data_IF_313729532788
#
_entry.id   IF_313729532788
#
_cell.length_a   1.000
_cell.length_b   1.000
_cell.length_c   1.000
_cell.angle_alpha   90.00
_cell.angle_beta   90.00
_cell.angle_gamma   90.00
#
_symmetry.space_group_name_H-M   'P 1'
#
loop_
_entity.id
_entity.type
_entity.pdbx_description
1 polymer ?
#
# COMPACT_ATOMS: atom_id res chain seq x y z
N UNK A 1 7.57 15.01 -13.33
CA UNK A 1 7.50 13.43 -13.74
C UNK A 1 6.76 13.30 -12.56
N UNK A 2 5.71 12.35 -12.56
CA UNK A 2 4.83 11.66 -11.55
C UNK A 2 4.76 9.83 -11.32
N UNK A 3 4.53 9.16 -10.53
CA UNK A 3 4.07 8.01 -10.60
C UNK A 3 2.93 7.46 -9.26
N UNK A 4 2.02 7.50 -9.49
CA UNK A 4 1.12 6.58 -8.51
C UNK A 4 0.33 5.23 -8.98
N UNK A 5 0.07 4.45 -7.89
CA UNK A 5 -0.73 2.99 -7.91
C UNK A 5 -2.38 4.14 -8.12
N UNK A 6 -3.24 3.45 -9.40
CA UNK A 6 -4.38 3.90 -9.95
C UNK A 6 -5.57 3.85 -8.49
N UNK A 7 -4.56 2.55 -7.69
CA UNK A 7 -5.82 1.82 -6.49
C UNK A 7 -5.60 3.21 -5.55
N UNK A 8 -4.38 3.23 -5.18
CA UNK A 8 -4.09 4.74 -4.43
C UNK A 8 -5.03 5.79 -4.82
N UNK A 9 -5.03 6.36 -5.56
CA UNK A 9 -5.80 6.99 -5.97
C UNK A 9 -7.54 7.29 -6.61
N UNK A 10 -8.02 6.15 -6.15
CA UNK A 10 -9.40 5.90 -6.03
C UNK A 10 -9.95 6.91 -5.28
N UNK A 11 -11.68 6.63 -5.39
CA UNK A 11 -12.37 7.48 -4.41
C UNK A 11 -12.92 7.07 -3.11
N UNK A 12 -12.55 5.47 -3.65
CA UNK A 12 -12.68 3.98 -2.28
C UNK A 12 -11.26 4.38 -1.37
N UNK A 13 -10.60 4.45 -1.75
CA UNK A 13 -8.83 4.81 -1.17
C UNK A 13 -8.98 6.16 -0.42
N UNK A 14 -9.86 7.32 -0.43
CA UNK A 14 -10.00 8.33 -0.31
C UNK A 14 -10.87 8.09 1.17
N UNK A 15 -11.97 7.37 0.93
CA UNK A 15 -12.90 7.12 1.67
C UNK A 15 -12.25 6.52 3.07
N UNK A 16 -11.48 5.42 2.62
CA UNK A 16 -11.61 4.40 3.49
C UNK A 16 -9.91 5.12 4.44
N UNK A 17 -8.95 5.90 4.01
CA UNK A 17 -8.26 6.93 4.75
C UNK A 17 -8.72 7.95 6.03
N UNK A 18 -9.93 8.45 5.33
CA UNK A 18 -11.03 9.01 6.24
C UNK A 18 -11.79 8.56 7.18
N UNK A 19 -11.67 7.48 6.87
CA UNK A 19 -12.33 6.40 7.60
C UNK A 19 -11.46 5.85 8.99
N UNK A 20 -10.00 5.54 8.56
CA UNK A 20 -8.90 5.17 9.54
C UNK A 20 -8.97 6.63 10.51
N UNK A 21 -8.64 7.69 9.33
CA UNK A 21 -8.36 9.19 10.64
C UNK A 21 -9.22 9.21 11.70
N UNK A 22 -10.40 8.85 11.32
CA UNK A 22 -11.64 8.68 12.38
C UNK A 22 -11.39 7.22 13.79
N UNK A 23 -10.72 6.34 13.51
CA UNK A 23 -10.50 5.00 14.04
C UNK A 23 -9.20 5.69 15.55
N UNK A 24 -9.36 5.60 16.14
CA UNK A 24 -8.63 5.56 17.23
C UNK A 24 -8.39 4.01 17.93
N UNK A 25 -6.80 4.05 18.00
CA UNK A 25 -6.17 2.37 18.65
C UNK A 25 -6.44 1.06 17.75
N UNK A 26 -5.95 1.58 16.57
CA UNK A 26 -5.59 0.86 15.34
C UNK A 26 -4.26 0.12 16.00
N UNK A 27 -4.04 -1.54 16.01
CA UNK A 27 -2.80 -1.78 16.25
C UNK A 27 -2.43 -2.51 15.47
N UNK A 28 -3.19 -3.20 14.48
CA UNK A 28 -2.74 -4.09 13.56
C UNK A 28 -3.61 -3.96 12.18
N UNK A 29 -2.56 -3.77 10.88
CA UNK A 29 -3.51 -3.78 9.58
C UNK A 29 -3.12 -5.18 9.05
N UNK A 30 -4.38 -5.99 8.20
CA UNK A 30 -4.03 -7.21 6.86
C UNK A 30 -4.63 -6.38 5.94
N UNK A 31 -3.76 -6.57 4.88
CA UNK A 31 -4.09 -5.88 3.24
C UNK A 31 -3.60 -7.17 2.57
N UNK A 32 -4.85 -7.67 1.53
CA UNK A 32 -4.88 -8.31 0.84
C UNK A 32 -5.07 -7.76 -0.59
N UNK A 33 -3.93 -8.47 -1.60
CA UNK A 33 -4.33 -8.59 -2.68
C UNK A 33 -3.42 -9.25 -3.77
N UNK A 34 -3.72 -9.24 -5.11
CA UNK A 34 -2.96 -10.38 -5.95
C UNK A 34 -1.33 -9.30 -6.24
N UNK A 35 -0.26 -10.87 -6.20
CA UNK A 35 0.80 -10.33 -6.21
C UNK A 35 1.70 -11.65 -7.10
N UNK A 36 2.36 -11.43 -7.49
CA UNK A 36 3.05 -12.57 -8.37
C UNK A 36 4.51 -11.84 -7.75
N UNK A 37 5.37 -12.37 -6.92
CA UNK A 37 6.80 -12.95 -6.96
C UNK A 37 7.70 -13.07 -7.77
N UNK A 38 6.90 -13.81 -8.47
CA UNK A 38 7.88 -14.56 -9.85
C UNK A 38 7.79 -13.46 -10.80
N UNK A 39 6.84 -12.86 -11.34
CA UNK A 39 6.42 -12.20 -12.10
C UNK A 39 7.86 -11.51 -13.00
N UNK A 40 7.25 -12.09 -14.14
CA UNK A 40 8.31 -11.45 -15.22
C UNK A 40 8.76 -10.06 -15.83
N UNK A 41 7.56 -9.42 -15.00
CA UNK A 41 7.85 -7.31 -15.13
C UNK A 41 8.00 -6.62 -14.12
N UNK A 42 9.21 -7.88 -13.25
CA UNK A 42 9.55 -7.28 -12.19
C UNK A 42 9.51 -7.56 -10.58
N UNK A 43 8.54 -8.15 -10.57
CA UNK A 43 8.41 -8.93 -9.13
C UNK A 43 7.36 -8.06 -8.16
N UNK A 44 7.82 -8.18 -7.18
CA UNK A 44 7.13 -7.62 -6.19
C UNK A 44 6.68 -6.01 -7.10
N UNK A 45 7.49 -5.65 -7.71
CA UNK A 45 7.28 -3.75 -7.73
C UNK A 45 5.95 -3.74 -8.79
N UNK A 46 6.20 -5.36 -9.61
CA UNK A 46 4.62 -4.87 -10.58
C UNK A 46 3.54 -4.86 -9.99
N UNK A 47 3.02 -5.27 -9.18
CA UNK A 47 1.37 -5.89 -8.22
C UNK A 47 1.59 -5.26 -6.58
N UNK A 48 3.16 -4.94 -6.37
CA UNK A 48 3.34 -4.91 -4.33
C UNK A 48 2.77 -3.59 -5.29
N UNK A 49 3.19 -2.72 -5.65
CA UNK A 49 2.62 -1.24 -5.80
C UNK A 49 1.10 -1.09 -5.09
N UNK A 50 0.18 -1.52 -5.75
CA UNK A 50 -0.73 -1.75 -5.30
C UNK A 50 -1.08 -1.98 -3.86
N UNK A 51 -0.52 -2.73 -3.45
CA UNK A 51 -0.67 -2.85 -1.76
C UNK A 51 -0.32 -1.88 -0.74
N UNK A 52 1.38 -1.79 -1.32
CA UNK A 52 1.91 -0.73 -0.41
C UNK A 52 1.48 0.49 -0.60
N UNK A 53 1.64 1.40 -1.67
CA UNK A 53 1.04 2.98 -2.02
C UNK A 53 -0.21 2.77 -1.43
N UNK A 54 -1.65 2.50 -1.25
CA UNK A 54 -2.50 2.40 -0.58
C UNK A 54 -2.42 2.32 1.05
N UNK A 55 -1.80 1.43 1.07
CA UNK A 55 -1.65 0.96 2.83
C UNK A 55 -0.96 2.06 3.45
N UNK A 56 0.19 2.47 2.62
CA UNK A 56 0.65 3.91 3.11
C UNK A 56 0.04 5.30 3.17
N UNK A 57 -0.66 5.39 2.27
CA UNK A 57 -1.68 6.28 2.08
C UNK A 57 -2.97 6.60 2.97
N UNK A 58 -3.08 5.61 3.52
CA UNK A 58 -4.30 5.22 4.54
C UNK A 58 -3.74 5.56 6.04
N UNK A 59 -2.55 4.76 6.55
CA UNK A 59 -2.46 4.63 7.65
C UNK A 59 -0.87 5.44 7.50
N UNK A 60 0.20 5.95 6.83
CA UNK A 60 1.05 6.58 7.21
C UNK A 60 2.48 6.61 6.40
N UNK A 61 3.17 7.22 5.71
CA UNK A 61 4.24 6.61 5.15
C UNK A 61 5.67 6.24 5.66
N UNK A 62 5.79 6.25 6.95
CA UNK A 62 6.99 6.10 7.39
C UNK A 62 7.16 4.83 7.69
N UNK A 63 6.97 3.93 6.95
CA UNK A 63 7.97 2.27 7.12
C UNK A 63 8.95 2.13 7.80
N UNK A 64 9.06 1.32 8.33
CA UNK A 64 10.67 1.02 9.46
C UNK A 64 11.30 0.22 8.66
N UNK A 65 10.65 -1.05 8.61
CA UNK A 65 11.44 -2.55 8.43
C UNK A 65 10.02 -3.74 7.73
N UNK A 66 10.87 -4.10 6.96
CA UNK A 66 10.01 -5.45 6.18
C UNK A 66 10.50 -6.23 5.67
N UNK A 67 9.69 -7.50 6.11
CA UNK A 67 9.99 -8.70 5.79
C UNK A 67 8.73 -9.77 4.83
N UNK A 68 9.67 -10.26 4.27
CA UNK A 68 8.81 -11.48 3.24
C UNK A 68 9.03 -12.67 3.68
N UNK A 69 7.78 -13.41 3.87
CA UNK A 69 7.30 -14.52 4.10
C UNK A 69 7.17 -15.76 2.59
N UNK A 70 7.67 -16.73 2.02
CA UNK A 70 7.45 -16.94 0.67
C UNK A 70 7.68 -18.77 0.86
N UNK A 71 6.96 -19.12 0.61
CA UNK A 71 6.35 -20.90 0.49
C UNK A 71 6.32 -21.02 -1.28
N UNK A 72 6.85 -20.99 -2.28
CA UNK A 72 6.48 -21.57 -3.58
C UNK A 72 6.22 -20.32 -3.87
N UNK A 73 5.34 -20.30 -4.51
CA UNK A 73 4.46 -19.03 -4.93
C UNK A 73 3.34 -18.66 -4.13
N UNK A 74 3.42 -18.81 -3.32
CA UNK A 74 2.69 -17.84 -1.99
C UNK A 74 3.73 -17.38 -1.16
N UNK A 75 3.01 -16.01 -0.55
CA UNK A 75 3.93 -15.52 0.37
C UNK A 75 3.09 -14.09 0.97
N UNK A 76 3.25 -13.57 1.96
CA UNK A 76 2.94 -12.23 2.76
C UNK A 76 4.05 -11.81 2.85
N UNK A 77 4.13 -10.33 3.37
CA UNK A 77 4.71 -9.58 3.96
C UNK A 77 4.61 -9.00 5.38
N UNK A 78 5.43 -8.52 6.06
CA UNK A 78 5.23 -7.69 7.42
C UNK A 78 5.65 -6.28 7.40
N UNK A 79 5.31 -5.55 7.75
CA UNK A 79 5.98 -3.90 7.77
C UNK A 79 6.03 -3.42 8.70
N UNK A 80 6.19 -2.84 9.58
CA UNK A 80 6.67 -2.19 10.70
C UNK A 80 6.61 -1.04 11.38
N UNK A 81 5.86 -0.27 10.73
CA UNK A 81 5.67 1.51 10.85
C UNK A 81 6.40 2.56 12.03
N UNK A 82 7.10 3.84 12.06
CA UNK A 82 7.60 4.18 12.80
C UNK A 82 7.35 4.38 14.20
N UNK A 83 5.68 4.58 14.00
CA UNK A 83 4.75 4.69 15.31
C UNK A 83 3.99 3.25 15.85
N UNK A 84 4.77 2.27 15.64
CA UNK A 84 4.68 0.88 16.55
C UNK A 84 3.73 -0.37 15.54
N UNK A 85 2.63 0.61 14.56
CA UNK A 85 2.09 -0.06 13.74
C UNK A 85 2.68 -1.10 12.85
N UNK A 86 1.68 -2.64 13.13
CA UNK A 86 2.11 -3.35 12.55
C UNK A 86 1.39 -4.00 11.30
N UNK A 87 1.73 -3.89 9.94
CA UNK A 87 0.88 -4.16 8.88
C UNK A 87 1.12 -5.72 8.48
N UNK A 88 0.44 -6.25 7.76
CA UNK A 88 0.57 -7.54 7.10
C UNK A 88 0.10 -7.56 6.10
N UNK A 89 0.93 -7.84 4.67
CA UNK A 89 0.32 -8.39 3.07
C UNK A 89 -0.05 -9.11 3.03
N UNK A 90 -0.95 -9.78 2.55
CA UNK A 90 -1.51 -10.82 2.09
C UNK A 90 -1.13 -10.88 0.63
N UNK A 91 -0.44 -11.92 0.10
CA UNK A 91 0.03 -12.00 -1.59
C UNK A 91 -1.37 -13.25 -2.09
N UNK A 92 -2.31 -12.46 -2.85
CA UNK A 92 -3.22 -13.31 -3.50
C UNK A 92 -2.86 -14.06 -4.75
N UNK A 93 -3.20 -15.30 -5.31
CA UNK A 93 -2.70 -15.74 -6.22
C UNK A 93 -4.20 -16.21 -6.87
N UNK A 94 -5.16 -16.87 -6.46
CA UNK A 94 -6.39 -17.07 -7.15
C UNK A 94 -7.35 -16.14 -7.28
N UNK A 95 -7.18 -14.64 -6.91
CA UNK A 95 -8.70 -13.36 -7.11
C UNK A 95 -7.91 -12.63 -6.91
N UNK A 96 -8.20 -11.74 -8.11
CA UNK A 96 -8.73 -10.46 -8.02
C UNK A 96 -9.43 -9.52 -7.09
N UNK A 97 -8.83 -8.64 -6.19
CA UNK A 97 -9.82 -7.46 -5.06
C UNK A 97 -8.61 -7.35 -4.08
N UNK A 98 -8.79 -6.34 -3.97
CA UNK A 98 -7.99 -5.31 -2.77
C UNK A 98 -9.28 -5.04 -1.25
N UNK A 99 -8.60 -5.93 0.11
CA UNK A 99 -9.66 -6.29 1.09
C UNK A 99 -8.45 -5.37 2.05
N UNK A 100 -9.02 -5.03 2.98
CA UNK A 100 -8.54 -4.46 4.08
C UNK A 100 -9.30 -4.58 5.47
N UNK A 101 -8.50 -5.22 6.40
CA UNK A 101 -8.89 -5.50 7.84
C UNK A 101 -7.76 -4.89 8.67
N UNK A 102 -8.62 -3.82 9.46
CA UNK A 102 -8.45 -3.76 11.20
C UNK A 102 -8.77 -3.92 12.21
N UNK A 103 -7.37 -4.32 13.04
CA UNK A 103 -7.33 -4.83 14.71
C UNK A 103 -7.25 -3.21 15.60
N UNK A 104 -8.58 -2.97 16.03
CA UNK A 104 -8.87 -1.77 17.21
C UNK A 104 -9.36 -2.30 18.57
N UNK A 105 -9.36 -2.02 19.43
CA UNK A 105 -9.64 -2.18 20.67
C UNK A 105 -11.21 -2.85 20.99
N UNK A 106 -11.93 -2.53 19.66
CA UNK A 106 -13.37 -3.05 19.26
C UNK A 106 -13.24 -4.45 18.58
N UNK A 107 -12.62 -4.87 18.71
CA UNK A 107 -11.96 -5.78 17.60
C UNK A 107 -11.84 -6.01 16.21
N UNK A 108 -11.88 -6.95 15.17
CA UNK A 108 -11.18 -6.37 14.01
C UNK A 108 -12.75 -6.10 13.01
N UNK A 109 -12.26 -4.67 11.99
CA UNK A 109 -13.03 -4.42 11.46
C UNK A 109 -12.51 -4.23 9.81
N UNK A 110 -13.44 -4.91 9.12
CA UNK A 110 -13.51 -4.37 7.30
C UNK A 110 -13.87 -3.34 7.11
N UNK A 111 -12.50 -2.23 6.62
CA UNK A 111 -12.52 -1.31 5.55
C UNK A 111 -13.46 -1.29 4.15
N UNK A 112 -14.83 -1.09 4.35
CA UNK A 112 -15.18 -0.80 3.33
C UNK A 112 -15.42 0.60 2.93
N UNK A 113 -15.31 0.79 1.51
CA UNK A 113 -15.95 2.23 0.83
C UNK A 113 -16.91 2.30 1.27
N UNK A 114 -17.65 3.83 1.71
CA UNK A 114 -19.11 4.11 1.79
C UNK A 114 -19.05 4.39 0.50
N UNK A 115 -18.76 5.11 -0.73
CA UNK A 115 -18.79 5.69 -1.63
C UNK A 115 -18.58 4.95 -3.12
N UNK A 116 -19.05 5.51 -4.09
CA UNK A 116 -18.98 4.69 -5.43
C UNK A 116 -17.57 5.20 -5.93
N UNK A 117 -16.74 4.96 -7.06
CA UNK A 117 -15.93 5.58 -8.04
C UNK A 117 -16.82 6.95 -8.68
N UNK A 118 -15.78 7.71 -9.34
CA UNK A 118 -16.57 8.84 -9.15
C UNK A 118 -16.73 8.60 -11.00
N UNK A 119 -17.67 9.75 -11.90
CA UNK A 119 -17.08 8.91 -13.48
C UNK A 119 -17.11 11.06 -13.84
N UNK A 120 -15.54 10.57 -14.99
CA UNK A 120 -14.63 10.01 -14.85
C UNK A 120 -14.11 9.71 -13.70
N UNK A 121 -13.22 8.57 -13.37
CA UNK A 121 -12.81 8.00 -12.03
C UNK A 121 -11.55 8.67 -11.53
N UNK A 122 -11.71 8.45 -10.30
CA UNK A 122 -10.69 9.80 -9.29
C UNK A 122 -9.06 10.37 -10.17
N UNK A 123 -8.93 9.22 -10.34
CA UNK A 123 -7.48 9.24 -10.56
C UNK A 123 -7.46 9.68 -12.16
N UNK A 124 -8.19 10.04 -12.94
CA UNK A 124 -7.80 10.24 -14.38
C UNK A 124 -8.32 11.65 -14.08
N UNK A 125 -9.24 12.54 -13.48
CA UNK A 125 -9.53 13.65 -13.15
C UNK A 125 -8.37 14.25 -12.31
N UNK A 126 -7.38 13.81 -11.19
CA UNK A 126 -6.60 14.35 -10.66
C UNK A 126 -5.27 14.19 -11.23
N UNK A 127 -4.76 13.29 -12.50
CA UNK A 127 -4.19 13.45 -13.91
C UNK A 127 -4.51 14.81 -14.60
N UNK A 128 -6.05 14.81 -15.22
CA UNK A 128 -6.13 16.16 -16.04
C UNK A 128 -5.45 17.49 -15.50
N UNK A 129 -5.59 17.22 -14.08
CA UNK A 129 -5.33 18.45 -13.22
C UNK A 129 -4.14 18.64 -13.20
N UNK A 130 -3.43 17.52 -12.86
CA UNK A 130 -1.83 17.78 -12.90
C UNK A 130 -1.55 18.27 -14.22
N UNK A 131 -1.82 18.27 -15.26
CA UNK A 131 -1.29 18.07 -16.42
C UNK A 131 -1.95 20.37 -16.90
N UNK A 132 -3.07 20.39 -16.57
CA UNK A 132 -3.64 21.50 -16.38
C UNK A 132 -3.16 22.90 -15.87
N UNK A 133 -2.46 22.44 -14.37
CA UNK A 133 -1.94 23.31 -13.12
C UNK A 133 -0.45 22.83 -13.35
N UNK A 134 0.26 21.97 -13.73
CA UNK A 134 1.87 21.48 -13.43
C UNK A 134 1.88 20.84 -12.09
N UNK A 135 1.07 21.07 -11.33
CA UNK A 135 1.29 20.62 -9.50
C UNK A 135 0.79 19.16 -9.57
N UNK A 136 1.78 17.98 -8.72
CA UNK A 136 1.88 16.61 -9.28
C UNK A 136 0.70 16.66 -7.89
N UNK A 137 -0.59 15.40 -7.41
CA UNK A 137 -1.11 15.42 -6.53
C UNK A 137 -0.54 14.60 -5.59
N UNK A 138 0.79 14.08 -5.37
CA UNK A 138 1.86 13.21 -4.55
C UNK A 138 2.94 14.18 -4.53
N UNK A 139 3.89 14.42 -3.71
CA UNK A 139 4.86 14.87 -3.29
C UNK A 139 6.15 13.58 -4.11
N UNK A 140 7.47 14.22 -4.52
CA UNK A 140 8.14 12.92 -5.14
C UNK A 140 8.61 12.47 -3.34
N UNK A 141 8.57 12.85 -2.89
CA UNK A 141 8.96 12.33 -0.80
C UNK A 141 7.90 11.23 -1.15
N UNK A 142 6.77 11.50 -0.74
CA UNK A 142 5.87 10.21 -1.02
C UNK A 142 6.45 9.05 -1.60
N UNK A 143 5.88 9.65 -3.12
CA UNK A 143 6.54 8.30 -4.21
C UNK A 143 7.52 7.45 -4.13
N UNK A 144 8.84 8.34 -3.23
CA UNK A 144 10.09 7.59 -3.20
C UNK A 144 9.96 6.89 -1.56
N UNK A 145 9.57 7.43 -1.17
CA UNK A 145 8.97 6.22 0.16
C UNK A 145 8.41 5.13 0.26
N UNK A 146 7.77 5.28 -0.94
CA UNK A 146 6.89 4.43 -1.45
C UNK A 146 8.10 2.74 -2.63
N UNK A 147 8.71 3.54 -3.01
CA UNK A 147 9.70 2.75 -3.96
C UNK A 147 10.68 2.29 -2.83
N UNK A 148 11.03 2.78 -1.92
CA UNK A 148 12.12 2.38 -0.85
C UNK A 148 11.30 1.19 0.00
N UNK A 149 10.08 1.52 0.23
CA UNK A 149 9.53 0.11 0.63
C UNK A 149 9.10 -0.81 -0.44
N UNK A 150 8.86 -0.68 -1.32
CA UNK A 150 9.17 -1.88 -2.45
C UNK A 150 10.44 -2.57 -2.77
N UNK A 151 11.46 -1.87 -2.92
CA UNK A 151 13.19 -2.27 -2.97
C UNK A 151 13.49 -2.65 -1.39
N UNK A 152 13.06 -2.46 -0.15
CA UNK A 152 13.46 -3.38 0.81
C UNK A 152 12.12 -4.69 0.62
N UNK A 153 11.08 -4.56 0.45
CA UNK A 153 10.60 -6.03 0.59
C UNK A 153 11.17 -6.64 -0.90
N UNK A 154 11.49 -6.45 -1.84
CA UNK A 154 12.34 -7.44 -3.11
C UNK A 154 13.77 -7.76 -2.51
N UNK A 155 14.37 -7.03 -1.45
CA UNK A 155 15.54 -7.39 -0.73
C UNK A 155 15.25 -9.17 0.08
N UNK A 156 14.00 -8.11 0.95
CA UNK A 156 13.72 -9.77 1.64
C UNK A 156 13.16 -10.83 1.08
N UNK A 157 12.31 -10.69 0.12
CA UNK A 157 11.95 -11.42 -1.02
C UNK A 157 13.34 -12.77 -0.96
N UNK A 158 14.66 -12.24 -1.21
CA UNK A 158 15.80 -13.13 -1.74
C UNK A 158 16.63 -13.21 -0.62
N UNK A 159 16.43 -12.30 0.65
CA UNK A 159 17.11 -12.43 1.99
C UNK A 159 16.24 -13.62 3.23
N UNK A 160 14.95 -13.23 3.05
CA UNK A 160 14.16 -13.77 4.30
C UNK A 160 14.09 -13.53 5.29
N UNK A 161 15.16 -12.32 5.63
CA UNK A 161 15.29 -11.44 6.63
C UNK A 161 14.54 -10.24 6.91
N UNK A 162 14.85 -9.76 7.84
CA UNK A 162 14.06 -8.10 8.05
C UNK A 162 14.87 -7.02 7.53
N UNK A 163 14.81 -6.35 6.42
CA UNK A 163 14.92 -5.59 6.09
C UNK A 163 14.73 -4.07 6.08
N UNK A 164 15.70 -3.06 6.68
CA UNK A 164 14.77 -2.09 6.88
C UNK A 164 14.76 -1.06 5.95
N UNK A 165 13.64 -0.11 5.57
CA UNK A 165 13.55 0.81 5.02
C UNK A 165 14.43 2.29 4.10
N UNK A 166 15.31 2.40 3.58
CA UNK A 166 15.77 3.26 3.59
C UNK A 166 15.25 4.80 3.46
N UNK A 167 15.73 5.85 4.22
CA UNK A 167 15.18 7.00 4.62
C UNK A 167 15.32 8.14 3.38
N UNK A 168 14.41 8.34 2.72
CA UNK A 168 13.99 9.32 1.89
C UNK A 168 13.96 10.85 2.93
N UNK A 169 15.00 11.47 2.18
CA UNK A 169 15.09 13.11 2.81
C UNK A 169 15.16 13.68 1.88
#
# INVERSE_FOLDING_TARGET
VTSWSSIAQTAATFDMRDQVSAMEGISQVIRYGPVDLDSKYGGIFFYGVHLVQPLMYMFGENVKKVKVSREGSHGSAALVFQDDLYATLIFKRASYGWETVVETKDGLKELKSRVKETDPPKHYVDMVEMFRSGKEPRSHESILKCVAVLEALEKSVSSGIWEEVERVD
#
